data_IF_321658653768
#
_entry.id   IF_321658653768
#
_cell.length_a   1.000
_cell.length_b   1.000
_cell.length_c   1.000
_cell.angle_alpha   90.00
_cell.angle_beta   90.00
_cell.angle_gamma   90.00
#
_symmetry.space_group_name_H-M   'P 1'
#
loop_
_entity.id
_entity.type
_entity.pdbx_description
1 polymer ?
#
# COMPACT_ATOMS: atom_id res chain seq x y z
N UNK A 1 17.67 -16.85 11.80
CA UNK A 1 16.04 -17.44 11.24
C UNK A 1 16.23 -17.51 9.93
N UNK A 2 15.23 -18.33 9.38
CA UNK A 2 15.11 -18.64 7.92
C UNK A 2 14.02 -17.56 6.87
N UNK A 3 14.09 -16.68 7.09
CA UNK A 3 13.56 -15.56 6.39
C UNK A 3 12.57 -16.35 4.69
N UNK A 4 13.52 -16.74 4.21
CA UNK A 4 12.87 -17.63 2.85
C UNK A 4 11.93 -18.23 3.11
N UNK A 5 11.76 -19.30 3.96
CA UNK A 5 10.60 -20.17 4.75
C UNK A 5 9.51 -19.02 5.12
N UNK A 6 9.85 -18.38 5.89
CA UNK A 6 8.26 -17.55 6.48
C UNK A 6 8.22 -16.69 5.39
N UNK A 7 8.86 -16.38 4.49
CA UNK A 7 8.20 -15.32 3.46
C UNK A 7 7.25 -16.84 2.65
N UNK A 8 7.72 -17.90 2.54
CA UNK A 8 6.96 -18.99 1.87
C UNK A 8 5.61 -19.28 2.14
N UNK A 9 5.92 -19.16 3.83
CA UNK A 9 4.77 -19.43 4.65
C UNK A 9 3.82 -18.81 4.49
N UNK A 10 3.94 -16.90 4.68
CA UNK A 10 3.02 -15.87 4.20
C UNK A 10 2.39 -16.09 3.15
N UNK A 11 3.21 -16.29 2.21
CA UNK A 11 2.15 -16.43 0.59
C UNK A 11 1.80 -17.77 0.62
N UNK A 12 1.97 -19.04 1.50
CA UNK A 12 0.83 -20.09 0.97
C UNK A 12 0.14 -19.88 2.15
N UNK A 13 -0.12 -19.20 3.39
CA UNK A 13 -1.12 -18.96 4.22
C UNK A 13 -2.31 -17.80 4.02
N UNK A 14 -1.52 -16.68 2.86
CA UNK A 14 -2.49 -16.02 2.27
C UNK A 14 -3.02 -16.39 1.63
N UNK A 15 -2.84 -17.28 0.74
CA UNK A 15 -3.11 -17.95 0.03
C UNK A 15 -4.89 -19.09 0.01
N UNK A 16 -3.89 -19.50 1.02
CA UNK A 16 -4.98 -20.84 2.13
C UNK A 16 -5.88 -19.88 2.59
N UNK A 17 -5.80 -18.74 3.15
CA UNK A 17 -6.86 -17.79 3.43
C UNK A 17 -7.93 -17.56 2.44
N UNK A 18 -7.30 -16.96 1.35
CA UNK A 18 -8.12 -16.42 0.12
C UNK A 18 -8.85 -17.69 -0.57
N UNK A 19 -8.64 -19.18 -0.55
CA UNK A 19 -9.44 -19.83 -0.78
C UNK A 19 -10.73 -20.51 0.39
N UNK A 20 -10.21 -20.06 1.30
CA UNK A 20 -10.69 -20.83 2.41
C UNK A 20 -10.96 -20.00 3.86
N UNK A 21 -11.54 -18.85 3.89
CA UNK A 21 -11.16 -17.75 4.76
C UNK A 21 -11.84 -18.43 6.17
N UNK A 22 -12.55 -19.36 6.52
CA UNK A 22 -12.64 -19.81 7.87
C UNK A 22 -11.79 -20.57 8.68
N UNK A 23 -10.47 -20.66 7.81
CA UNK A 23 -9.19 -21.55 8.40
C UNK A 23 -8.45 -20.00 9.41
N UNK A 24 -8.60 -19.30 8.95
CA UNK A 24 -8.81 -18.08 9.98
C UNK A 24 -9.17 -17.98 11.34
N UNK A 25 -10.33 -18.70 11.39
CA UNK A 25 -11.03 -18.84 12.78
C UNK A 25 -10.78 -19.29 13.59
N UNK A 26 -10.50 -20.82 13.71
CA UNK A 26 -10.29 -21.24 14.83
C UNK A 26 -8.64 -20.47 15.87
N UNK A 27 -8.02 -20.18 15.08
CA UNK A 27 -6.60 -19.52 15.79
C UNK A 27 -7.24 -18.19 16.56
N UNK A 28 -7.98 -17.50 16.27
CA UNK A 28 -8.53 -15.95 16.42
C UNK A 28 -9.34 -16.07 17.86
N UNK A 29 -10.60 -17.60 17.60
CA UNK A 29 -11.26 -17.95 18.55
C UNK A 29 -9.98 -18.39 19.61
N UNK A 30 -9.42 -19.10 19.67
CA UNK A 30 -8.27 -18.91 20.69
C UNK A 30 -7.90 -18.19 21.35
N UNK A 31 -7.14 -17.19 20.65
CA UNK A 31 -6.61 -15.81 21.35
C UNK A 31 -7.62 -15.13 22.03
N UNK A 32 -8.95 -14.72 21.51
CA UNK A 32 -10.31 -14.93 22.37
C UNK A 32 -10.09 -14.95 24.05
N UNK A 33 -10.27 -16.27 24.40
CA UNK A 33 -9.67 -16.79 25.28
C UNK A 33 -8.78 -16.83 25.97
N UNK A 34 -7.66 -15.88 25.71
CA UNK A 34 -6.85 -15.30 26.58
C UNK A 34 -6.76 -13.31 26.76
N UNK A 35 -7.92 -13.01 26.35
CA UNK A 35 -8.27 -11.50 26.50
C UNK A 35 -8.30 -11.32 28.02
N UNK A 36 -7.29 -10.21 28.52
CA UNK A 36 -8.17 -9.34 29.56
C UNK A 36 -8.16 -8.29 29.34
N UNK A 37 -9.39 -7.28 29.12
CA UNK A 37 -9.71 -6.59 28.81
C UNK A 37 -9.06 -6.30 27.48
N UNK A 38 -8.07 -5.07 26.90
CA UNK A 38 -7.17 -5.07 25.90
C UNK A 38 -6.12 -5.56 25.81
N UNK A 39 -5.65 -6.59 27.27
CA UNK A 39 -4.80 -7.15 26.91
C UNK A 39 -4.77 -8.25 26.27
N UNK A 40 -4.09 -9.19 24.99
CA UNK A 40 -4.04 -10.69 25.00
C UNK A 40 -2.77 -11.41 25.86
N UNK A 41 -3.00 -12.23 26.72
CA UNK A 41 -2.26 -12.59 27.42
C UNK A 41 -1.94 -14.38 27.06
N UNK A 42 -1.21 -14.54 25.97
CA UNK A 42 -0.49 -16.17 25.03
C UNK A 42 0.23 -16.51 25.98
N UNK A 43 0.09 -18.33 26.72
CA UNK A 43 0.96 -18.71 27.03
C UNK A 43 2.36 -18.76 26.60
N UNK A 44 3.39 -18.91 27.31
CA UNK A 44 4.70 -18.63 27.11
C UNK A 44 5.05 -17.20 26.37
N UNK A 45 4.23 -16.39 25.86
CA UNK A 45 4.73 -15.11 25.30
C UNK A 45 4.46 -13.96 25.94
N UNK A 46 5.38 -12.57 25.60
CA UNK A 46 4.67 -11.21 26.50
C UNK A 46 3.14 -10.82 26.17
N UNK A 47 2.95 -10.31 27.36
CA UNK A 47 1.19 -9.69 26.72
C UNK A 47 1.70 -8.63 26.06
N UNK A 48 0.55 -8.70 24.26
CA UNK A 48 0.23 -7.31 23.78
C UNK A 48 -0.87 -7.20 23.93
N UNK A 49 -0.93 -5.64 23.92
CA UNK A 49 -1.33 -4.51 24.39
C UNK A 49 -2.32 -4.52 22.51
N UNK A 50 -4.05 -4.68 22.84
CA UNK A 50 -4.33 -4.50 21.45
C UNK A 50 -5.11 -2.93 21.90
N UNK A 51 -5.47 -2.14 20.72
CA UNK A 51 -6.04 -0.73 20.71
C UNK A 51 -7.60 -0.71 20.85
N UNK A 52 -7.97 -1.99 20.11
CA UNK A 52 -9.65 -2.11 20.35
C UNK A 52 -10.33 -3.73 21.13
N UNK A 53 -8.68 -4.41 21.67
CA UNK A 53 -9.27 -5.09 22.30
C UNK A 53 -9.42 -6.63 22.13
N UNK A 54 -10.57 -7.29 22.41
CA UNK A 54 -11.28 -8.78 22.01
C UNK A 54 -11.90 -8.26 21.08
N UNK A 55 -12.66 -6.97 20.46
CA UNK A 55 -13.98 -6.87 19.66
C UNK A 55 -13.55 -6.50 18.18
N UNK A 56 -11.76 -6.31 17.94
CA UNK A 56 -11.45 -6.34 16.58
C UNK A 56 -11.03 -7.68 16.06
N UNK A 57 -10.87 -8.50 16.95
CA UNK A 57 -10.64 -10.42 16.59
C UNK A 57 -12.10 -10.87 16.51
N UNK A 58 -13.27 -10.29 17.24
CA UNK A 58 -14.26 -11.13 16.82
C UNK A 58 -15.05 -10.70 15.89
N UNK A 59 -15.09 -9.32 15.40
CA UNK A 59 -15.24 -8.81 14.13
C UNK A 59 -14.48 -9.11 13.07
N UNK A 60 -13.19 -9.26 12.75
CA UNK A 60 -12.06 -10.49 12.24
C UNK A 60 -13.05 -11.61 11.72
N UNK A 61 -12.96 -12.23 13.06
CA UNK A 61 -14.19 -13.88 12.85
C UNK A 61 -15.67 -13.58 12.31
N UNK A 62 -16.45 -12.76 12.60
CA UNK A 62 -17.40 -12.32 11.77
C UNK A 62 -17.26 -12.26 10.07
N UNK A 63 -16.32 -11.15 10.01
CA UNK A 63 -15.72 -10.87 8.75
C UNK A 63 -15.86 -12.65 8.08
N UNK A 64 -14.36 -13.03 8.32
CA UNK A 64 -13.94 -14.43 7.58
C UNK A 64 -15.17 -15.64 7.47
N UNK A 65 -16.48 -15.62 8.59
CA UNK A 65 -17.37 -16.13 8.54
C UNK A 65 -18.42 -15.72 7.05
N UNK A 66 -17.77 -14.28 6.55
CA UNK A 66 -19.12 -14.39 5.47
C UNK A 66 -18.19 -13.74 3.95
N UNK A 67 -16.70 -13.43 4.35
CA UNK A 67 -15.96 -13.53 2.81
C UNK A 67 -15.92 -14.58 2.26
N UNK A 68 -16.55 -14.32 0.57
CA UNK A 68 -16.55 -15.02 0.17
C UNK A 68 -15.07 -15.86 -0.48
N UNK A 69 -14.98 -16.97 -0.95
CA UNK A 69 -13.39 -17.61 -1.54
C UNK A 69 -13.32 -16.73 -2.65
N UNK A 70 -12.03 -16.87 -3.03
CA UNK A 70 -11.11 -15.99 -4.08
C UNK A 70 -9.89 -16.82 -4.56
N UNK A 71 -9.74 -16.87 -5.60
CA UNK A 71 -8.59 -17.19 -6.35
C UNK A 71 -7.18 -16.89 -5.93
N UNK A 72 -6.61 -17.87 -5.54
CA UNK A 72 -5.06 -17.58 -4.72
C UNK A 72 -4.16 -16.77 -5.38
N UNK A 73 -3.46 -15.51 -5.21
CA UNK A 73 -2.86 -14.88 -5.67
C UNK A 73 -1.30 -15.81 -6.27
N UNK A 74 -0.90 -15.30 -7.40
CA UNK A 74 0.51 -16.20 -8.18
C UNK A 74 1.59 -15.11 -7.31
N UNK A 75 2.62 -15.62 -7.28
CA UNK A 75 4.37 -15.21 -7.30
C UNK A 75 4.79 -14.62 -7.77
N UNK A 76 4.72 -12.91 -7.99
CA UNK A 76 5.72 -12.62 -8.73
C UNK A 76 6.54 -11.68 -8.37
N UNK A 77 8.27 -12.16 -8.83
CA UNK A 77 9.42 -11.99 -8.89
C UNK A 77 9.65 -10.62 -8.28
N UNK A 78 9.17 -9.54 -9.36
CA UNK A 78 9.87 -7.99 -9.48
C UNK A 78 8.62 -7.15 -7.75
N UNK A 79 7.54 -7.91 -7.47
CA UNK A 79 6.76 -7.18 -6.70
C UNK A 79 7.77 -7.67 -5.25
N UNK A 80 8.33 -8.90 -5.22
CA UNK A 80 9.10 -9.38 -4.48
C UNK A 80 10.33 -8.41 -4.11
N UNK A 81 10.93 -7.97 -5.48
CA UNK A 81 12.13 -7.40 -5.01
C UNK A 81 11.56 -5.65 -4.91
N UNK A 82 10.39 -5.47 -5.17
CA UNK A 82 9.98 -3.96 -4.45
C UNK A 82 10.28 -4.01 -3.03
N UNK A 83 9.00 -4.98 -2.14
CA UNK A 83 8.92 -5.31 -1.18
C UNK A 83 10.20 -5.46 -0.52
N UNK A 84 11.06 -6.29 -1.11
CA UNK A 84 12.63 -6.31 -0.23
C UNK A 84 13.18 -4.99 -0.37
N UNK A 85 13.66 -3.83 -1.22
CA UNK A 85 13.49 -2.46 -1.17
C UNK A 85 13.39 -1.86 0.09
N UNK A 86 12.02 -1.84 0.46
CA UNK A 86 11.51 -1.13 0.89
C UNK A 86 11.56 -1.77 2.42
N UNK A 87 11.22 -3.24 2.88
CA UNK A 87 11.66 -3.90 3.64
C UNK A 87 13.13 -3.85 4.29
N UNK A 88 14.18 -3.62 3.61
CA UNK A 88 15.80 -3.65 3.50
C UNK A 88 15.84 -1.85 4.35
N UNK A 89 15.30 -1.03 3.79
CA UNK A 89 15.04 0.17 4.09
C UNK A 89 14.78 0.59 5.46
N UNK A 90 13.53 0.14 5.58
CA UNK A 90 12.77 0.40 7.37
C UNK A 90 13.48 -0.16 7.91
N UNK A 91 14.27 -1.86 7.51
CA UNK A 91 14.72 -2.43 8.62
C UNK A 91 15.97 -1.98 9.13
N UNK A 92 16.65 -1.04 8.55
CA UNK A 92 18.14 -0.96 8.54
C UNK A 92 17.71 0.30 9.22
N UNK A 93 16.56 0.90 8.78
CA UNK A 93 16.79 2.76 9.69
C UNK A 93 16.02 2.47 10.55
N UNK A 94 15.14 1.66 10.69
CA UNK A 94 14.05 2.00 12.43
C UNK A 94 12.96 2.61 12.25
N UNK A 95 12.73 2.55 10.96
CA UNK A 95 11.07 3.43 10.22
C UNK A 95 10.30 2.29 9.93
N UNK A 96 9.00 2.89 10.07
CA UNK A 96 7.95 2.46 9.68
C UNK A 96 6.76 2.92 8.53
N UNK A 97 5.49 2.73 8.30
CA UNK A 97 4.83 3.46 7.40
C UNK A 97 5.51 3.25 5.74
N UNK A 98 4.66 3.47 4.81
CA UNK A 98 4.80 2.85 3.36
C UNK A 98 5.43 3.99 2.59
N UNK A 99 6.19 5.20 3.56
CA UNK A 99 7.05 5.74 2.41
C UNK A 99 8.38 5.49 2.96
N UNK A 100 9.31 5.48 1.64
CA UNK A 100 10.70 5.14 1.85
C UNK A 100 11.48 6.50 2.41
N UNK A 101 12.92 6.03 2.57
CA UNK A 101 13.60 7.35 3.43
C UNK A 101 13.81 7.84 2.42
N UNK A 102 13.99 7.41 0.85
CA UNK A 102 13.86 8.36 -0.41
C UNK A 102 12.58 8.77 -1.06
N UNK A 103 11.80 9.06 -0.32
CA UNK A 103 10.57 9.65 -0.53
C UNK A 103 9.59 8.78 -2.07
N UNK A 104 10.25 7.27 -1.54
CA UNK A 104 9.83 6.40 -2.66
C UNK A 104 8.27 5.66 -2.18
N UNK A 105 6.98 5.93 -2.86
CA UNK A 105 6.26 5.03 -2.32
C UNK A 105 6.07 3.93 -3.14
N UNK A 106 5.16 2.55 -2.45
CA UNK A 106 5.17 1.23 -3.60
C UNK A 106 4.92 1.40 -5.14
N UNK A 107 4.31 2.39 -5.47
CA UNK A 107 4.49 2.81 -6.90
C UNK A 107 5.21 2.97 -7.86
N UNK A 108 6.54 3.93 -6.96
CA UNK A 108 7.58 4.29 -7.27
C UNK A 108 8.67 3.05 -7.04
N UNK A 109 8.83 2.05 -6.01
CA UNK A 109 9.24 0.93 -5.63
C UNK A 109 8.93 -0.15 -7.08
N UNK A 110 7.61 -0.69 -7.41
CA UNK A 110 7.53 -1.69 -8.12
C UNK A 110 7.79 -0.98 -9.80
N UNK A 111 7.96 0.12 -9.59
CA UNK A 111 8.17 0.73 -11.09
C UNK A 111 9.98 0.44 -11.45
N UNK A 112 10.75 0.00 -10.37
CA UNK A 112 12.05 -0.39 -10.88
C UNK A 112 12.23 -1.61 -11.56
N UNK A 113 11.49 -2.39 -11.14
CA UNK A 113 11.08 -3.40 -11.01
C UNK A 113 11.14 -4.10 -12.98
N UNK A 114 9.91 -3.56 -13.22
CA UNK A 114 9.19 -3.68 -14.28
C UNK A 114 8.07 -2.65 -14.92
N UNK A 115 7.37 -3.13 -15.84
CA UNK A 115 6.31 -2.26 -16.25
C UNK A 115 4.90 -2.83 -14.96
N UNK A 116 4.07 -2.28 -14.82
CA UNK A 116 2.86 -2.94 -14.58
C UNK A 116 1.53 -1.79 -14.72
N UNK A 117 0.38 -2.84 -14.86
CA UNK A 117 -0.26 -1.45 -15.46
C UNK A 117 -1.31 -0.49 -14.03
N UNK A 118 -1.55 0.36 -14.41
CA UNK A 118 -2.03 1.97 -13.76
C UNK A 118 -2.97 1.13 -13.40
N UNK A 119 -3.31 1.55 -11.77
CA UNK A 119 -4.76 1.05 -10.69
C UNK A 119 -3.71 0.84 -9.32
N UNK A 120 -4.70 0.49 -8.11
CA UNK A 120 -4.21 0.56 -7.24
C UNK A 120 -2.98 -0.74 -7.17
N UNK A 121 -1.97 -0.19 -6.61
CA UNK A 121 -0.67 -0.92 -5.91
C UNK A 121 -0.87 -0.84 -4.11
N UNK A 122 -1.04 -1.75 -4.08
CA UNK A 122 -1.29 -2.54 -2.43
C UNK A 122 -0.26 -2.41 -1.95
N UNK A 123 -0.12 -2.37 -0.44
CA UNK A 123 1.37 -3.35 0.21
C UNK A 123 0.85 -3.51 1.89
N UNK A 124 0.85 -4.44 2.29
CA UNK A 124 0.79 -4.94 3.30
C UNK A 124 2.16 -4.87 4.34
N UNK A 125 2.10 -4.22 5.39
CA UNK A 125 3.70 -4.54 5.97
C UNK A 125 3.30 -4.83 7.70
N UNK A 126 4.15 -6.04 8.03
CA UNK A 126 3.88 -6.91 9.56
C UNK A 126 5.03 -6.92 9.93
N UNK A 127 4.90 -6.07 11.54
CA UNK A 127 6.39 -5.95 12.46
C UNK A 127 5.97 -6.98 13.29
N UNK A 128 7.24 -7.49 13.94
CA UNK A 128 7.63 -8.38 14.77
C UNK A 128 7.11 -9.94 14.87
N UNK A 129 6.35 -10.59 13.90
CA UNK A 129 5.85 -11.98 13.65
C UNK A 129 6.95 -12.22 12.77
N UNK A 130 6.43 -13.77 12.88
CA UNK A 130 7.74 -14.94 12.75
C UNK A 130 7.60 -16.06 12.25
N UNK A 131 5.83 -16.50 11.92
CA UNK A 131 5.14 -17.18 11.14
C UNK A 131 4.58 -16.72 10.28
N UNK A 132 4.35 -17.32 9.06
CA UNK A 132 3.26 -16.70 7.97
C UNK A 132 1.96 -16.36 8.64
N UNK A 133 1.42 -17.55 9.37
CA UNK A 133 -0.08 -17.73 10.46
C UNK A 133 0.13 -16.57 10.94
N UNK A 134 0.98 -16.16 11.94
CA UNK A 134 0.95 -14.81 12.65
C UNK A 134 0.89 -13.36 12.18
N UNK A 135 1.31 -13.43 10.68
CA UNK A 135 1.59 -12.10 9.88
C UNK A 135 0.29 -12.00 9.38
N UNK A 136 -0.26 -13.10 8.77
CA UNK A 136 -1.37 -12.56 8.26
C UNK A 136 -2.58 -12.51 9.30
N UNK A 137 -2.46 -13.26 10.18
CA UNK A 137 -3.71 -13.01 11.22
C UNK A 137 -3.00 -11.42 12.68
N UNK A 138 -2.30 -10.85 12.19
CA UNK A 138 -2.01 -9.35 12.32
C UNK A 138 -2.72 -8.63 11.79
N UNK A 139 -2.27 -8.25 10.42
CA UNK A 139 -2.92 -7.78 9.23
C UNK A 139 -4.48 -8.03 8.88
N UNK A 140 -5.30 -9.22 9.22
CA UNK A 140 -6.58 -9.50 9.06
C UNK A 140 -7.31 -8.93 10.38
N UNK A 141 -6.86 -9.28 11.55
CA UNK A 141 -7.18 -7.97 12.60
C UNK A 141 -7.17 -6.82 12.55
N UNK A 142 -5.90 -6.49 11.96
CA UNK A 142 -5.72 -5.09 11.90
C UNK A 142 -6.34 -3.84 12.74
N UNK A 143 -5.88 -4.21 14.07
CA UNK A 143 -5.81 -3.40 15.28
C UNK A 143 -6.05 -2.55 15.26
N UNK A 144 -6.40 -1.65 15.76
CA UNK A 144 -6.39 0.26 15.40
C UNK A 144 -6.31 0.83 14.35
N UNK A 145 -7.04 0.16 13.11
CA UNK A 145 -7.14 0.10 11.90
C UNK A 145 -8.45 0.41 11.18
N UNK A 146 -9.65 1.41 11.73
CA UNK A 146 -10.80 1.44 11.47
C UNK A 146 -11.47 0.93 9.76
N UNK A 147 -10.70 1.59 8.85
CA UNK A 147 -10.78 1.57 7.71
C UNK A 147 -10.53 -0.48 7.37
N UNK A 148 -9.84 -1.19 8.31
CA UNK A 148 -8.82 -2.30 7.99
C UNK A 148 -8.30 -2.59 6.82
N UNK A 149 -7.92 -1.75 6.18
CA UNK A 149 -6.74 -1.56 4.74
C UNK A 149 -5.97 -2.80 4.65
N UNK A 150 -5.16 -3.31 5.60
CA UNK A 150 -4.61 -4.22 4.96
C UNK A 150 -5.10 -5.35 4.86
N UNK A 151 -6.50 -6.14 5.72
CA UNK A 151 -7.48 -6.99 5.40
C UNK A 151 -7.86 -7.06 4.35
N UNK A 152 -8.17 -5.63 3.85
CA UNK A 152 -8.82 -5.43 2.58
C UNK A 152 -7.93 -5.67 1.28
N UNK A 153 -6.38 -5.58 1.50
CA UNK A 153 -5.83 -6.19 0.79
C UNK A 153 -5.42 -7.29 0.78
N UNK A 154 -5.61 -8.24 1.47
CA UNK A 154 -5.57 -9.34 1.41
C UNK A 154 -6.74 -9.87 0.73
N UNK A 155 -7.61 -9.53 1.10
CA UNK A 155 -9.23 -10.02 0.30
C UNK A 155 -9.73 -9.35 -1.01
N UNK A 156 -8.30 -8.26 -1.40
CA UNK A 156 -8.64 -7.74 -2.51
C UNK A 156 -9.45 -8.70 -3.92
N UNK A 157 -10.16 -8.60 -4.96
CA UNK A 157 -10.77 -9.61 -5.93
C UNK A 157 -10.01 -8.91 -6.93
N UNK A 158 -8.99 -7.94 -7.13
CA UNK A 158 -8.58 -7.33 -8.36
C UNK A 158 -6.94 -7.39 -8.45
N UNK A 159 -6.45 -7.19 -7.16
CA UNK A 159 -5.14 -7.96 -7.20
C UNK A 159 -5.13 -9.76 -7.57
N UNK A 160 -4.22 -9.94 -8.31
CA UNK A 160 -3.43 -11.45 -8.87
C UNK A 160 -2.32 -11.63 -8.36
N UNK A 161 -1.41 -10.88 -8.67
CA UNK A 161 0.12 -11.04 -8.28
C UNK A 161 0.04 -10.37 -6.78
N UNK A 162 1.21 -11.28 -5.98
CA UNK A 162 2.28 -11.00 -5.00
C UNK A 162 3.47 -10.83 -4.84
N UNK A 163 4.35 -10.12 -4.23
CA UNK A 163 5.62 -10.34 -3.98
C UNK A 163 5.54 -9.84 -2.57
N UNK A 164 6.48 -11.32 -1.64
CA UNK A 164 6.43 -10.83 -0.08
C UNK A 164 7.98 -11.13 0.13
N UNK A 165 8.51 -10.16 0.96
CA UNK A 165 10.07 -10.40 1.59
C UNK A 165 9.81 -9.79 3.00
N UNK A 166 10.22 -10.82 3.54
CA UNK A 166 10.63 -10.92 5.26
C UNK A 166 12.20 -10.96 5.32
N UNK A 167 12.62 -9.84 6.42
CA UNK A 167 14.01 -9.49 7.01
C UNK A 167 13.54 -8.83 8.61
N UNK A 168 14.72 -8.89 9.05
CA UNK A 168 15.38 -8.13 10.31
C UNK A 168 14.90 -6.64 10.43
N UNK A 169 14.61 -5.90 11.62
CA UNK A 169 14.22 -4.70 11.69
C UNK A 169 14.88 -4.48 13.02
N UNK A 170 15.70 -3.00 13.12
CA UNK A 170 16.62 -2.46 14.38
C UNK A 170 15.45 -2.37 15.38
N UNK A 171 14.61 -1.88 15.43
CA UNK A 171 13.41 -1.91 16.17
C UNK A 171 12.37 -2.98 16.79
N UNK A 172 11.54 -3.12 15.64
CA UNK A 172 10.18 -4.68 15.75
C UNK A 172 10.94 -5.70 15.66
N UNK A 173 12.92 -6.46 15.57
CA UNK A 173 13.13 -6.93 15.33
C UNK A 173 13.07 -7.54 13.31
N UNK A 174 11.82 -7.77 13.48
CA UNK A 174 11.71 -8.45 11.96
C UNK A 174 10.78 -7.74 11.26
N UNK A 175 10.72 -7.87 9.94
CA UNK A 175 9.33 -7.07 9.15
C UNK A 175 9.28 -8.05 8.05
N UNK A 176 7.88 -8.06 7.58
CA UNK A 176 7.52 -8.83 6.73
C UNK A 176 7.07 -7.54 5.72
N UNK A 177 7.44 -7.51 4.72
CA UNK A 177 6.40 -6.36 3.29
C UNK A 177 5.64 -6.96 2.50
N UNK A 178 4.61 -7.05 1.76
CA UNK A 178 4.06 -7.67 0.62
C UNK A 178 3.19 -6.43 -0.16
N UNK A 179 4.12 -6.50 -1.30
CA UNK A 179 2.99 -5.92 -2.52
C UNK A 179 2.34 -6.90 -3.68
N UNK A 180 1.47 -5.79 -3.87
CA UNK A 180 0.39 -6.84 -4.57
C UNK A 180 0.58 -5.59 -6.17
N UNK A 181 -0.17 -5.94 -6.70
CA UNK A 181 -0.73 -5.82 -8.49
C UNK A 181 -1.52 -6.38 -8.99
N UNK A 182 -1.88 -6.09 -9.70
CA UNK A 182 -3.12 -6.84 -11.02
C UNK A 182 -2.56 -7.46 -12.52
N UNK A 183 -1.60 -6.73 -12.70
CA UNK A 183 -0.80 -7.19 -13.95
C UNK A 183 0.59 -6.74 -13.56
N UNK A 184 1.61 -7.29 -14.02
CA UNK A 184 3.15 -7.18 -13.90
C UNK A 184 3.88 -7.88 -15.27
N UNK A 185 4.96 -7.13 -15.70
CA UNK A 185 5.67 -7.47 -16.91
C UNK A 185 7.26 -7.05 -16.09
N UNK A 186 7.84 -7.86 -15.74
CA UNK A 186 9.14 -7.62 -15.51
C UNK A 186 10.27 -7.24 -16.57
N UNK A 187 11.02 -6.49 -16.02
CA UNK A 187 12.22 -5.80 -17.27
C UNK A 187 13.36 -6.87 -17.21
N UNK A 188 13.57 -7.22 -18.44
CA UNK A 188 14.66 -8.03 -18.56
C UNK A 188 14.49 -9.89 -18.78
N UNK A 189 13.16 -9.85 -18.47
CA UNK A 189 12.88 -11.72 -19.23
C UNK A 189 12.92 -12.10 -20.33
N UNK A 190 14.00 -12.87 -20.01
CA UNK A 190 14.53 -13.12 -21.61
C UNK A 190 13.17 -14.56 -22.10
N UNK A 191 12.31 -13.97 -22.60
CA UNK A 191 11.61 -14.99 -22.65
C UNK A 191 10.57 -14.93 -24.08
N UNK A 192 10.37 -16.32 -25.04
CA UNK A 192 9.66 -16.69 -25.86
C UNK A 192 8.84 -16.04 -26.80
N UNK A 193 9.55 -15.81 -28.20
CA UNK A 193 8.70 -14.84 -29.24
C UNK A 193 8.12 -13.82 -29.36
N UNK A 194 8.33 -12.93 -29.76
CA UNK A 194 8.17 -11.61 -29.98
C UNK A 194 6.61 -11.40 -30.65
N UNK A 195 5.85 -12.22 -30.97
CA UNK A 195 5.26 -11.94 -31.96
C UNK A 195 3.94 -11.84 -31.12
N UNK A 196 3.72 -12.56 -29.78
CA UNK A 196 3.24 -12.75 -28.63
C UNK A 196 3.29 -11.56 -27.51
N UNK A 197 4.13 -11.32 -27.16
CA UNK A 197 4.95 -9.81 -26.74
C UNK A 197 4.49 -8.68 -26.95
N UNK A 198 5.22 -8.74 -28.51
CA UNK A 198 4.38 -7.44 -29.38
C UNK A 198 2.42 -6.70 -29.07
N UNK A 199 2.27 -8.46 -29.02
CA UNK A 199 0.80 -7.84 -29.08
C UNK A 199 -0.01 -7.75 -27.60
N UNK A 200 0.73 -8.44 -26.72
CA UNK A 200 0.41 -8.04 -25.43
C UNK A 200 1.10 -6.71 -24.83
N UNK A 201 2.12 -6.33 -25.38
CA UNK A 201 2.58 -4.84 -24.46
C UNK A 201 2.02 -3.81 -25.04
N UNK A 202 1.71 -3.89 -26.63
CA UNK A 202 1.15 -3.09 -27.19
C UNK A 202 -0.63 -3.00 -26.66
N UNK A 203 -1.07 -4.01 -26.17
CA UNK A 203 -2.62 -4.13 -25.52
C UNK A 203 -2.80 -3.59 -24.18
N UNK A 204 -1.35 -3.81 -23.31
CA UNK A 204 -1.56 -2.91 -21.59
C UNK A 204 -1.06 -1.67 -22.20
N UNK A 205 -0.05 -1.21 -23.11
CA UNK A 205 0.44 0.00 -23.39
C UNK A 205 -1.17 0.72 -23.85
N UNK A 206 -2.04 0.19 -24.76
CA UNK A 206 -3.17 0.55 -25.07
C UNK A 206 -4.20 0.77 -24.29
N UNK A 207 -4.08 0.01 -22.97
CA UNK A 207 -4.93 0.01 -21.76
C UNK A 207 -4.26 1.25 -20.57
N UNK A 208 -3.22 1.33 -21.03
CA UNK A 208 -3.01 2.49 -20.14
C UNK A 208 -2.98 4.04 -20.30
N UNK A 209 -2.77 4.18 -21.84
CA UNK A 209 -3.28 5.05 -22.68
C UNK A 209 -4.68 5.92 -22.72
N UNK A 210 -5.70 4.59 -22.48
CA UNK A 210 -6.56 5.09 -22.83
C UNK A 210 -7.71 5.54 -21.60
N UNK A 211 -7.35 4.57 -20.22
CA UNK A 211 -7.44 4.65 -19.38
C UNK A 211 -6.68 6.62 -18.80
N UNK A 212 -5.78 6.79 -18.86
CA UNK A 212 -5.01 8.22 -19.01
C UNK A 212 -5.74 9.00 -19.29
N UNK A 213 -6.68 8.98 -20.78
CA UNK A 213 -7.45 10.13 -21.12
C UNK A 213 -8.92 10.22 -20.67
N UNK A 214 -9.57 9.31 -20.06
CA UNK A 214 -10.95 8.79 -19.46
C UNK A 214 -10.73 9.52 -17.91
N UNK A 215 -9.53 9.18 -17.69
CA UNK A 215 -9.60 9.81 -15.66
C UNK A 215 -9.54 11.27 -16.11
N UNK A 216 -9.17 11.88 -17.21
CA UNK A 216 -8.57 13.51 -17.07
C UNK A 216 -10.52 13.94 -17.98
N UNK A 217 -11.27 13.06 -18.79
CA UNK A 217 -12.72 13.98 -18.60
C UNK A 217 -13.34 13.80 -17.53
N UNK A 218 -13.23 13.30 -16.58
CA UNK A 218 -13.45 13.00 -15.21
C UNK A 218 -14.12 13.78 -14.42
N UNK A 219 -12.25 14.01 -14.01
CA UNK A 219 -11.74 14.99 -13.15
C UNK A 219 -12.33 16.68 -13.59
N UNK A 220 -13.01 17.15 -14.92
CA UNK A 220 -13.25 18.21 -15.53
C UNK A 220 -14.89 18.06 -15.74
N UNK A 221 -15.40 17.50 -14.92
CA UNK A 221 -16.93 17.28 -14.88
C UNK A 221 -17.56 17.97 -13.59
N UNK A 222 -17.18 17.32 -12.07
CA UNK A 222 -17.35 17.70 -10.92
C UNK A 222 -17.15 19.14 -10.30
N UNK A 223 -16.12 19.79 -10.97
CA UNK A 223 -15.93 21.15 -11.04
C UNK A 223 -17.22 22.40 -10.55
N UNK A 224 -18.50 22.00 -10.71
CA UNK A 224 -19.92 22.48 -11.42
C UNK A 224 -21.50 22.36 -11.11
N UNK A 225 -21.00 22.08 -9.50
CA UNK A 225 -22.50 22.29 -8.62
C UNK A 225 -22.60 23.42 -7.90
N UNK A 226 -23.52 24.01 -7.87
CA UNK A 226 -23.42 25.27 -7.16
C UNK A 226 -24.30 25.29 -5.61
N UNK A 227 -23.16 26.17 -4.65
CA UNK A 227 -23.77 26.24 -3.13
C UNK A 227 -25.19 26.37 -2.73
N UNK A 228 -26.08 26.14 -2.05
CA UNK A 228 -27.12 26.75 -1.39
C UNK A 228 -27.25 26.05 0.11
N UNK A 229 -26.90 27.39 0.49
CA UNK A 229 -27.16 27.08 2.50
C UNK A 229 -28.83 26.51 2.55
N UNK A 230 -28.76 25.93 4.04
CA UNK A 230 -29.55 25.57 4.39
C UNK A 230 -29.78 24.88 5.62
N UNK A 231 -30.38 25.81 6.83
CA UNK A 231 -29.86 25.18 8.12
C UNK A 231 -31.08 24.17 8.52
N UNK A 232 -30.46 22.75 9.63
CA UNK A 232 -31.18 22.50 10.31
C UNK A 232 -29.84 22.29 12.24
N UNK A 233 -30.83 22.70 12.85
CA UNK A 233 -30.30 22.17 14.04
C UNK A 233 -30.20 20.82 14.76
N UNK A 234 -29.32 20.55 15.76
CA UNK A 234 -29.57 19.11 16.43
C UNK A 234 -28.56 19.24 17.37
N UNK A 235 -28.75 19.45 18.54
CA UNK A 235 -27.98 19.92 20.50
C UNK A 235 -28.14 18.39 20.62
N UNK A 236 -27.46 18.10 22.27
CA UNK A 236 -27.09 17.57 22.85
C UNK A 236 -26.45 15.93 22.44
N UNK A 237 -25.64 15.57 23.68
CA UNK A 237 -25.05 15.37 24.48
C UNK A 237 -24.22 14.26 25.07
N UNK A 238 -23.37 14.39 26.28
CA UNK A 238 -23.35 15.40 27.40
C UNK A 238 -21.78 15.34 28.06
N UNK A 239 -21.52 16.11 28.73
CA UNK A 239 -20.36 15.74 29.88
C UNK A 239 -20.85 14.90 30.94
N UNK A 240 -19.89 14.32 31.66
CA UNK A 240 -20.38 13.68 32.86
C UNK A 240 -18.61 13.43 33.55
N UNK A 241 -18.19 13.93 34.49
CA UNK A 241 -17.11 13.71 35.22
C UNK A 241 -16.68 13.26 36.36
N UNK A 242 -15.25 12.95 36.78
CA UNK A 242 -14.45 13.07 38.08
C UNK A 242 -14.65 12.07 38.89
N UNK A 243 -13.91 11.38 39.26
CA UNK A 243 -13.62 11.05 40.80
C UNK A 243 -12.08 10.61 40.61
N UNK A 244 -11.20 11.65 41.86
CA UNK A 244 -9.95 11.52 42.25
C UNK A 244 -9.40 9.78 42.92
N UNK A 245 -7.98 9.62 42.32
CA UNK A 245 -6.98 8.52 43.38
C UNK A 245 -7.56 7.75 44.36
N UNK A 246 -6.92 6.92 44.15
CA UNK A 246 -6.09 6.14 45.26
C UNK A 246 -4.96 4.96 44.31
N UNK A 247 -3.95 5.04 45.01
CA UNK A 247 -2.62 4.40 45.17
C UNK A 247 -2.30 2.89 44.96
N UNK A 248 -1.49 1.88 44.20
CA UNK A 248 -0.84 0.76 44.31
C UNK A 248 0.23 0.84 43.18
N UNK A 249 1.37 0.83 43.94
CA UNK A 249 2.96 0.38 43.30
C UNK A 249 3.19 -0.15 41.60
N UNK A 250 4.50 0.67 41.21
CA UNK A 250 5.21 0.81 40.54
C UNK A 250 6.22 -1.14 40.60
N UNK A 251 7.17 -1.35 39.50
CA UNK A 251 7.13 -1.33 38.01
C UNK A 251 7.59 -2.42 37.24
N UNK A 252 8.29 -2.76 36.05
CA UNK A 252 9.13 -1.85 35.68
C UNK A 252 8.34 -1.33 34.32
N UNK A 253 7.79 -0.39 33.49
CA UNK A 253 7.44 0.25 32.90
C UNK A 253 8.26 0.88 31.33
N UNK A 254 9.26 0.04 31.12
CA UNK A 254 10.27 0.53 30.58
C UNK A 254 10.29 0.46 28.99
N UNK A 255 9.90 -1.19 29.16
CA UNK A 255 9.71 -1.66 27.02
C UNK A 255 8.51 -1.26 26.50
N UNK A 256 7.47 -1.66 27.13
CA UNK A 256 5.51 -1.31 26.75
C UNK A 256 5.77 0.42 26.16
N UNK A 257 6.43 1.23 26.86
CA UNK A 257 6.05 2.60 26.36
C UNK A 257 6.97 2.65 25.18
N UNK A 258 8.11 1.97 24.74
CA UNK A 258 8.50 2.17 23.32
C UNK A 258 7.93 1.28 22.11
N UNK A 259 6.73 -0.21 22.56
CA UNK A 259 6.43 -0.39 21.52
C UNK A 259 4.68 0.81 21.24
N UNK A 260 4.24 0.85 23.06
CA UNK A 260 3.41 1.74 22.52
C UNK A 260 3.48 3.06 21.84
N UNK A 261 4.92 3.97 22.04
CA UNK A 261 5.24 5.22 21.37
C UNK A 261 5.33 4.55 19.58
N UNK A 262 6.04 3.65 19.46
CA UNK A 262 6.12 3.07 17.88
C UNK A 262 4.78 2.97 17.35
N UNK A 263 4.07 2.41 17.84
CA UNK A 263 2.42 2.25 17.32
C UNK A 263 1.85 3.10 17.46
N UNK A 264 2.30 4.58 17.76
CA UNK A 264 1.62 5.65 17.38
C UNK A 264 1.72 6.70 16.39
N UNK A 265 3.15 6.67 16.49
CA UNK A 265 4.06 7.07 15.17
C UNK A 265 3.59 6.62 13.91
N UNK A 266 3.04 5.44 13.84
CA UNK A 266 2.69 5.06 13.04
C UNK A 266 1.43 5.21 12.41
N UNK A 267 0.24 5.75 13.11
CA UNK A 267 -1.08 6.75 13.22
C UNK A 267 -0.79 7.83 12.76
N UNK A 268 0.22 8.73 12.91
CA UNK A 268 0.56 9.94 12.66
C UNK A 268 1.26 9.87 11.19
N UNK A 269 2.20 8.88 10.79
CA UNK A 269 2.69 9.21 9.41
C UNK A 269 2.04 8.99 8.47
N UNK A 270 1.14 8.09 8.78
CA UNK A 270 -0.32 7.39 7.76
C UNK A 270 -1.14 8.47 7.11
N UNK A 271 -1.30 9.26 8.54
CA UNK A 271 -2.34 10.64 8.08
C UNK A 271 -1.71 11.22 7.63
N UNK A 272 -0.23 11.34 7.42
CA UNK A 272 0.46 12.31 6.92
C UNK A 272 0.61 12.27 5.48
N UNK A 273 0.92 10.57 5.09
CA UNK A 273 1.09 10.11 3.69
C UNK A 273 -0.38 10.28 2.90
N UNK A 274 -1.49 10.08 3.98
CA UNK A 274 -2.88 11.05 3.02
C UNK A 274 -2.98 11.82 2.78
N UNK A 275 -2.13 12.96 3.37
CA UNK A 275 -1.95 14.52 2.95
C UNK A 275 -1.39 14.85 2.27
N UNK A 276 0.30 14.05 1.94
CA UNK A 276 0.99 14.60 1.18
C UNK A 276 0.96 13.76 -0.18
N UNK A 277 -0.13 12.61 -0.29
CA UNK A 277 -0.98 12.41 -1.41
C UNK A 277 -2.07 13.12 -2.16
N UNK A 278 -2.32 14.11 -1.25
CA UNK A 278 -3.23 15.08 -2.10
C UNK A 278 -2.36 16.20 -2.80
N UNK A 279 -1.32 16.86 -1.84
CA UNK A 279 -0.28 17.78 -2.50
C UNK A 279 0.47 17.74 -3.37
N UNK A 280 1.27 16.51 -3.86
CA UNK A 280 2.03 15.94 -4.87
C UNK A 280 1.34 16.08 -6.36
N UNK A 281 0.13 16.76 -6.33
CA UNK A 281 -0.67 17.06 -7.91
C UNK A 281 0.23 18.25 -8.28
N UNK A 282 1.12 19.02 -7.44
CA UNK A 282 1.06 20.69 -7.69
C UNK A 282 2.05 21.34 -8.12
N UNK A 283 2.96 20.55 -8.99
CA UNK A 283 4.56 20.93 -9.20
C UNK A 283 4.96 19.76 -10.32
N UNK A 284 4.61 20.44 -11.51
CA UNK A 284 5.51 20.01 -12.65
C UNK A 284 5.44 21.27 -13.92
N UNK A 285 6.43 21.30 -14.67
CA UNK A 285 6.48 22.24 -15.06
C UNK A 285 5.61 22.03 -17.04
N UNK A 286 4.73 22.91 -16.72
CA UNK A 286 3.45 22.64 -17.37
C UNK A 286 3.75 23.28 -18.84
N UNK A 287 3.64 22.30 -19.79
CA UNK A 287 3.79 22.35 -21.27
C UNK A 287 2.47 22.75 -21.86
N UNK A 288 2.67 24.07 -22.32
CA UNK A 288 1.67 24.68 -22.94
C UNK A 288 0.86 24.12 -24.33
N UNK A 289 0.23 23.53 -24.12
CA UNK A 289 -1.13 23.34 -25.60
C UNK A 289 -1.08 24.36 -26.74
N UNK A 290 -0.64 25.04 -27.58
CA UNK A 290 -1.36 25.97 -28.89
C UNK A 290 -2.79 25.91 -28.97
N UNK A 291 -3.32 26.51 -28.96
CA UNK A 291 -4.46 26.92 -29.43
C UNK A 291 -4.85 26.15 -30.90
N UNK A 292 -5.71 25.41 -31.37
CA UNK A 292 -6.24 24.24 -32.17
C UNK A 292 -5.49 23.39 -32.92
N UNK A 293 -4.46 22.39 -31.62
CA UNK A 293 -4.11 21.35 -31.40
C UNK A 293 -4.43 20.57 -31.60
N UNK A 294 -4.84 19.25 -32.27
CA UNK A 294 -5.57 18.25 -32.57
C UNK A 294 -4.94 16.96 -32.22
N UNK A 295 -3.94 16.82 -32.15
CA UNK A 295 -3.01 16.06 -31.61
C UNK A 295 -1.38 16.36 -30.86
N UNK A 296 -0.78 15.83 -29.80
CA UNK A 296 -0.20 16.17 -29.52
C UNK A 296 0.94 14.69 -29.47
N UNK A 297 2.50 14.97 -29.97
CA UNK A 297 3.48 13.54 -29.73
C UNK A 297 4.31 13.78 -28.92
N UNK A 298 4.58 13.38 -27.71
CA UNK A 298 6.00 12.74 -27.03
C UNK A 298 7.18 12.42 -27.52
N UNK A 299 7.99 12.82 -27.86
CA UNK A 299 9.34 12.06 -27.38
C UNK A 299 10.47 12.47 -26.92
N UNK A 300 10.97 11.60 -26.50
CA UNK A 300 11.70 11.57 -25.36
C UNK A 300 13.51 10.92 -25.82
N UNK A 301 15.00 11.48 -25.77
CA UNK A 301 15.67 11.66 -26.31
C UNK A 301 16.71 11.93 -24.83
N UNK A 302 17.88 10.99 -24.80
CA UNK A 302 18.71 11.58 -23.89
C UNK A 302 19.61 11.79 -24.43
N UNK A 303 20.38 13.19 -23.74
CA UNK A 303 21.19 13.78 -24.66
C UNK A 303 21.97 13.52 -23.69
N UNK A 304 23.71 14.56 -24.37
CA UNK A 304 24.93 14.96 -23.46
C UNK A 304 24.97 16.31 -23.59
N UNK A 305 24.74 17.44 -22.57
CA UNK A 305 25.70 18.14 -22.67
C UNK A 305 26.37 18.54 -21.18
N UNK A 306 27.77 19.18 -21.66
CA UNK A 306 28.79 19.49 -20.44
C UNK A 306 29.04 18.41 -19.96
N UNK A 307 28.78 17.26 -20.56
CA UNK A 307 29.15 16.05 -19.40
C UNK A 307 28.36 15.68 -18.87
N UNK A 308 26.52 16.12 -18.59
CA UNK A 308 26.02 15.67 -18.01
C UNK A 308 24.69 14.81 -19.20
N UNK A 309 23.82 13.92 -18.79
CA UNK A 309 23.13 13.28 -19.29
C UNK A 309 21.88 13.59 -19.16
N UNK A 310 21.18 14.39 -19.45
CA UNK A 310 19.88 15.13 -19.67
C UNK A 310 18.69 14.59 -20.92
N UNK A 311 17.40 14.42 -19.90
CA UNK A 311 16.59 13.83 -20.76
C UNK A 311 15.57 14.91 -21.73
N UNK A 312 15.93 15.34 -23.13
CA UNK A 312 15.57 16.03 -23.90
C UNK A 312 13.94 15.57 -24.26
N UNK A 313 13.13 16.20 -24.22
CA UNK A 313 11.31 16.17 -24.44
C UNK A 313 11.25 16.62 -25.36
N UNK A 314 10.72 16.54 -26.66
CA UNK A 314 10.27 17.04 -27.54
C UNK A 314 8.55 16.67 -27.60
N UNK A 315 7.53 17.63 -26.92
CA UNK A 315 6.18 17.46 -27.53
C UNK A 315 5.94 18.61 -29.56
N UNK A 316 5.60 17.74 -30.34
CA UNK A 316 5.09 18.33 -31.22
C UNK A 316 3.44 17.99 -31.12
N UNK A 317 2.99 19.21 -31.47
CA UNK A 317 1.77 19.63 -31.73
C UNK A 317 1.45 19.77 -32.84
N UNK A 318 0.48 18.88 -33.64
CA UNK A 318 -0.51 18.86 -34.80
C UNK A 318 -1.58 19.07 -34.94
N UNK A 319 -2.23 20.37 -35.59
CA UNK A 319 -2.57 21.52 -35.88
C UNK A 319 -4.18 21.31 -36.20
N UNK A 320 -5.20 21.87 -36.47
CA UNK A 320 -6.20 21.64 -37.41
C UNK A 320 -6.10 22.19 -38.99
N UNK A 321 -5.04 22.67 -39.19
CA UNK A 321 -5.09 23.17 -40.27
C UNK A 321 -3.97 22.41 -40.90
N UNK A 322 -3.07 21.57 -40.32
CA UNK A 322 -2.09 20.13 -41.12
C UNK A 322 -1.55 20.46 -40.58
N UNK A 323 -0.84 21.83 -39.75
CA UNK A 323 0.83 22.22 -39.33
C UNK A 323 1.52 21.79 -38.29
N UNK A 324 2.50 21.51 -38.07
CA UNK A 324 2.57 21.23 -36.73
C UNK A 324 4.07 21.74 -36.45
N UNK A 325 3.74 22.19 -35.09
CA UNK A 325 4.71 22.65 -33.84
C UNK A 325 5.22 21.92 -32.68
N UNK A 326 6.15 22.58 -31.94
CA UNK A 326 7.15 21.74 -31.27
C UNK A 326 7.40 22.86 -30.24
N UNK A 327 8.07 22.36 -29.11
CA UNK A 327 8.51 22.78 -27.68
C UNK A 327 9.00 21.67 -27.06
N UNK A 328 10.53 21.81 -26.66
CA UNK A 328 11.43 21.13 -26.37
C UNK A 328 11.78 21.76 -24.87
N UNK A 329 11.79 20.77 -23.97
CA UNK A 329 12.25 20.87 -22.74
C UNK A 329 13.11 20.32 -21.94
N UNK A 330 14.37 20.38 -21.45
CA UNK A 330 15.01 19.13 -20.75
C UNK A 330 15.09 19.40 -19.39
N UNK A 331 14.98 18.18 -19.27
CA UNK A 331 15.28 17.54 -17.54
C UNK A 331 16.53 16.92 -17.34
#
# INVERSE_FOLDING_TARGET
MDFEKIAQEVFEYQNQLRIDPTIGIPPLEARLKYFKGNILHMPGQKPLQYKEGAACVQECIDFLKTQPPLPPFQYEKGLELSARDHGIDLGKNGTNGHTGTDGSNVSKRISRYGLWKPGPAGQNISYGKVTGQEVLLQLIVDDGKPDRGHRHNVFDKDYKLVGVYVGEHSKFKYITVMDYSKKFLMKGQKKQTKQKQEQQENELIDEVEKVNLEDQEQEDTDQNVQIKEGNAQGDDCIEVGAVEQTDFQQEPQFQQKEEDQLEQQEEQQEQQDQEETNNDKQTQSKVVKPAGCIKIVKKIKIVTQNGVKLKQITYVFKMKDGTEQSQIILE
#
